data_IF_666246556308
#
_entry.id   IF_666246556308
#
_cell.length_a   1.000
_cell.length_b   1.000
_cell.length_c   1.000
_cell.angle_alpha   90.00
_cell.angle_beta   90.00
_cell.angle_gamma   90.00
#
_symmetry.space_group_name_H-M   'P 1'
#
loop_
_entity.id
_entity.type
_entity.pdbx_description
1 polymer ?
#
# COMPACT_ATOMS: atom_id res chain seq x y z
N UNK A 1 2.02 84.39 68.60
CA UNK A 1 1.74 83.42 68.20
C UNK A 1 2.50 83.57 66.88
N UNK A 2 3.28 82.98 66.41
CA UNK A 2 4.13 82.47 64.99
C UNK A 2 4.95 81.82 64.38
N UNK A 3 4.74 80.38 64.95
CA UNK A 3 6.12 79.26 65.10
C UNK A 3 5.94 79.01 64.01
N UNK A 4 7.08 79.65 62.83
CA UNK A 4 7.17 78.94 61.55
C UNK A 4 7.61 77.89 61.38
N UNK A 5 6.97 76.56 61.09
CA UNK A 5 7.40 75.31 60.73
C UNK A 5 8.50 75.04 59.60
N UNK A 6 9.48 74.04 60.13
CA UNK A 6 10.43 74.10 59.09
C UNK A 6 10.67 72.68 58.37
N UNK A 7 9.30 72.79 57.53
CA UNK A 7 9.39 71.75 56.74
C UNK A 7 10.54 71.36 55.05
N UNK A 8 11.59 72.26 54.95
CA UNK A 8 12.56 72.22 54.33
C UNK A 8 13.21 70.47 53.91
N UNK A 9 12.92 69.81 55.38
CA UNK A 9 13.58 68.43 55.55
C UNK A 9 12.55 67.60 54.55
N UNK A 10 11.41 67.87 54.87
CA UNK A 10 10.60 67.05 54.26
C UNK A 10 10.59 66.71 52.75
N UNK A 11 11.06 67.22 52.02
CA UNK A 11 10.79 67.55 50.47
C UNK A 11 11.60 66.77 50.12
N UNK A 12 13.23 66.81 50.80
CA UNK A 12 14.49 66.09 50.39
C UNK A 12 13.92 64.83 50.66
N UNK A 13 13.65 64.02 52.20
CA UNK A 13 13.34 62.93 52.16
C UNK A 13 11.93 62.31 50.85
N UNK A 14 10.99 63.05 50.72
CA UNK A 14 9.71 62.65 49.73
C UNK A 14 10.68 62.25 48.53
N UNK A 15 11.65 63.17 48.15
CA UNK A 15 12.18 63.39 46.82
C UNK A 15 13.52 61.93 46.73
N UNK A 16 13.83 61.71 47.73
CA UNK A 16 14.66 60.24 48.21
C UNK A 16 13.90 59.09 47.85
N UNK A 17 12.63 59.15 49.01
CA UNK A 17 11.90 58.34 48.72
C UNK A 17 11.32 57.80 47.47
N UNK A 18 10.95 58.74 46.69
CA UNK A 18 10.63 58.79 45.27
C UNK A 18 11.17 57.86 44.24
N UNK A 19 12.70 58.54 44.42
CA UNK A 19 13.89 58.21 43.45
C UNK A 19 14.21 56.59 43.78
N UNK A 20 14.07 56.00 44.97
CA UNK A 20 14.24 54.74 45.46
C UNK A 20 13.23 54.26 44.49
N UNK A 21 11.82 54.23 45.31
CA UNK A 21 10.60 53.72 44.92
C UNK A 21 10.94 53.36 43.36
N UNK A 22 10.86 54.42 42.42
CA UNK A 22 11.10 54.33 40.96
C UNK A 22 12.52 53.31 40.72
N UNK A 23 13.50 53.35 41.46
CA UNK A 23 14.89 52.66 40.95
C UNK A 23 14.37 50.93 41.27
N UNK A 24 13.23 50.58 42.28
CA UNK A 24 13.07 49.23 42.29
C UNK A 24 12.15 49.13 41.38
N UNK A 25 10.98 49.44 41.14
CA UNK A 25 10.06 49.53 39.74
C UNK A 25 11.07 48.78 38.81
N UNK A 26 11.90 50.02 38.62
CA UNK A 26 12.88 50.25 37.26
C UNK A 26 13.60 48.93 37.02
N UNK A 27 14.37 48.56 38.19
CA UNK A 27 14.92 47.14 38.27
C UNK A 27 13.93 45.76 37.87
N UNK A 28 12.87 45.97 38.65
CA UNK A 28 11.76 44.71 38.68
C UNK A 28 11.81 44.30 37.25
N UNK A 29 10.99 45.48 36.29
CA UNK A 29 10.64 45.66 34.92
C UNK A 29 11.92 45.17 34.09
N UNK A 30 13.29 45.69 34.48
CA UNK A 30 14.45 45.16 33.60
C UNK A 30 14.76 43.51 33.95
N UNK A 31 14.11 42.91 35.16
CA UNK A 31 14.57 41.70 35.31
C UNK A 31 13.57 40.78 34.73
N UNK A 32 12.61 41.39 34.71
CA UNK A 32 11.05 40.34 34.20
C UNK A 32 11.43 40.27 32.53
N UNK A 33 12.32 41.48 31.72
CA UNK A 33 11.97 41.07 29.97
C UNK A 33 13.66 40.80 29.88
N UNK A 34 14.52 40.21 31.11
CA UNK A 34 15.90 39.66 30.90
C UNK A 34 15.24 38.01 31.27
N UNK A 35 14.14 37.54 31.67
CA UNK A 35 13.77 36.59 32.26
C UNK A 35 12.64 36.09 30.38
N UNK A 36 11.94 36.78 30.50
CA UNK A 36 11.28 36.71 28.94
C UNK A 36 11.99 36.23 27.97
N UNK A 37 13.65 37.20 27.54
CA UNK A 37 14.20 37.06 26.68
C UNK A 37 14.67 35.36 27.12
N UNK A 38 15.15 35.02 27.76
CA UNK A 38 16.14 34.07 28.05
C UNK A 38 14.89 33.20 27.79
N UNK A 39 13.55 33.20 28.09
CA UNK A 39 12.51 31.78 27.91
C UNK A 39 12.32 31.61 26.55
N UNK A 40 12.53 33.32 25.87
CA UNK A 40 12.24 33.08 24.15
C UNK A 40 12.96 32.34 23.83
N UNK A 41 14.76 32.62 24.46
CA UNK A 41 15.36 31.74 23.04
C UNK A 41 15.76 30.03 23.65
N UNK A 42 14.97 29.69 24.98
CA UNK A 42 14.98 28.36 25.00
C UNK A 42 14.02 27.77 24.14
N UNK A 43 13.22 28.92 24.28
CA UNK A 43 11.78 27.72 23.46
C UNK A 43 12.12 27.67 22.12
N UNK A 44 13.21 28.96 21.41
CA UNK A 44 13.04 28.49 19.99
C UNK A 44 14.15 28.04 19.59
N UNK A 45 15.40 27.66 20.63
CA UNK A 45 16.18 26.72 20.50
C UNK A 45 15.71 25.04 20.59
N UNK A 46 14.46 24.97 21.81
CA UNK A 46 14.12 23.80 21.52
C UNK A 46 13.48 23.15 20.43
N UNK A 47 12.25 24.72 19.67
CA UNK A 47 11.86 24.33 18.37
C UNK A 47 12.38 23.90 17.41
N UNK A 48 13.81 24.47 17.37
CA UNK A 48 14.86 24.28 16.57
C UNK A 48 15.42 22.91 16.92
N UNK A 49 15.45 22.34 17.45
CA UNK A 49 15.90 21.21 17.80
C UNK A 49 15.27 20.14 17.78
N UNK A 50 13.91 20.23 17.63
CA UNK A 50 12.70 19.35 17.29
C UNK A 50 12.15 19.82 16.01
N UNK A 51 12.61 20.75 15.01
CA UNK A 51 12.79 20.74 13.47
C UNK A 51 13.85 19.75 13.36
N UNK A 52 15.08 19.71 13.76
CA UNK A 52 15.68 18.96 13.17
C UNK A 52 15.92 17.31 13.14
N UNK A 53 14.88 17.14 14.98
CA UNK A 53 14.82 15.63 14.41
C UNK A 53 13.53 14.93 13.38
N UNK A 54 12.50 16.04 13.38
CA UNK A 54 11.08 15.97 12.50
C UNK A 54 12.07 15.39 11.05
N UNK A 55 12.95 16.23 10.75
CA UNK A 55 13.47 16.34 9.33
C UNK A 55 14.49 14.57 9.36
N UNK A 56 15.54 14.43 10.35
CA UNK A 56 15.75 13.09 10.58
C UNK A 56 14.78 12.07 10.59
N UNK A 57 13.22 11.96 10.77
CA UNK A 57 12.44 11.04 10.63
C UNK A 57 12.39 11.22 9.50
N UNK A 58 11.74 12.06 8.58
CA UNK A 58 11.71 12.07 7.32
C UNK A 58 12.45 11.78 6.24
N UNK A 59 13.79 12.01 6.55
CA UNK A 59 14.71 11.86 6.09
C UNK A 59 14.91 10.11 6.03
N UNK A 60 14.56 9.73 7.40
CA UNK A 60 14.29 8.13 7.19
C UNK A 60 13.53 7.76 6.73
N UNK A 61 12.48 8.03 6.54
CA UNK A 61 11.11 7.82 5.58
C UNK A 61 11.01 7.40 4.50
N UNK A 62 11.56 8.90 3.83
CA UNK A 62 11.86 8.72 2.07
C UNK A 62 13.25 7.81 1.90
N UNK A 63 13.91 7.00 2.61
CA UNK A 63 15.40 5.96 2.35
C UNK A 63 14.49 4.84 2.44
N UNK A 64 13.86 4.32 3.70
CA UNK A 64 13.01 3.45 3.73
C UNK A 64 12.13 2.80 2.33
N UNK A 65 11.28 4.40 1.82
CA UNK A 65 10.54 4.01 0.87
C UNK A 65 11.68 3.54 -1.02
N UNK A 66 12.25 4.39 -0.72
CA UNK A 66 13.57 3.74 -1.74
C UNK A 66 14.15 2.88 -1.84
N UNK A 67 14.21 2.14 -0.15
CA UNK A 67 14.77 0.28 0.08
C UNK A 67 13.47 -0.56 -0.66
N UNK A 68 12.48 -0.08 0.29
CA UNK A 68 10.90 -0.89 -0.12
C UNK A 68 11.00 -1.28 -1.95
N UNK A 69 10.73 0.07 -2.38
CA UNK A 69 10.73 0.29 -3.73
C UNK A 69 11.56 -0.68 -4.43
N UNK A 70 12.97 -0.44 -4.33
CA UNK A 70 13.83 -1.39 -4.54
C UNK A 70 13.98 -2.26 -4.67
N UNK A 71 13.53 -3.07 -3.61
CA UNK A 71 12.95 -4.34 -2.88
C UNK A 71 11.37 -5.06 -2.79
N UNK A 72 10.73 -4.72 -3.84
CA UNK A 72 9.67 -4.69 -4.12
C UNK A 72 9.29 -5.89 -4.77
N UNK A 73 10.18 -6.91 -5.06
CA UNK A 73 9.71 -8.61 -5.94
C UNK A 73 10.42 -9.21 -5.37
N UNK A 74 11.40 -8.67 -4.14
CA UNK A 74 12.61 -9.77 -3.76
C UNK A 74 11.61 -10.28 -2.70
N UNK A 75 10.76 -11.41 -2.41
CA UNK A 75 10.39 -12.58 -1.48
C UNK A 75 11.06 -12.58 -0.20
N UNK A 76 12.08 -12.13 -0.08
CA UNK A 76 12.62 -12.26 1.18
C UNK A 76 13.05 -11.19 1.98
N UNK A 77 12.53 -9.85 1.89
CA UNK A 77 13.17 -8.78 2.60
C UNK A 77 13.23 -8.74 4.00
N UNK A 78 14.30 -9.28 4.63
CA UNK A 78 14.63 -9.86 5.99
C UNK A 78 14.90 -8.42 6.48
N UNK A 79 14.74 -8.59 7.73
CA UNK A 79 14.95 -7.25 8.91
C UNK A 79 16.80 -7.07 8.74
N UNK A 80 17.75 -8.32 8.61
CA UNK A 80 18.91 -7.65 8.38
C UNK A 80 19.20 -6.99 7.07
N UNK A 81 18.36 -6.79 6.21
CA UNK A 81 18.91 -6.46 5.00
C UNK A 81 18.20 -4.88 4.70
N UNK A 82 17.42 -5.13 5.55
CA UNK A 82 16.70 -3.86 6.07
C UNK A 82 17.72 -2.58 6.71
N UNK A 83 18.04 -3.34 8.30
CA UNK A 83 19.24 -3.05 8.73
C UNK A 83 20.34 -2.55 8.29
N UNK A 84 21.12 -3.68 7.97
CA UNK A 84 22.53 -3.37 6.25
C UNK A 84 21.88 -1.93 5.78
N UNK A 85 21.00 -1.85 4.99
CA UNK A 85 20.73 -1.08 4.28
C UNK A 85 20.81 0.47 5.18
N UNK A 86 20.23 0.38 6.40
CA UNK A 86 19.87 1.96 6.67
C UNK A 86 20.98 2.37 7.51
N UNK A 87 22.29 1.44 8.00
CA UNK A 87 23.24 1.53 8.34
C UNK A 87 24.29 2.80 8.11
N UNK A 88 24.36 2.52 6.38
CA UNK A 88 24.68 3.65 5.40
C UNK A 88 24.41 4.84 5.76
N UNK A 89 23.22 5.28 6.29
CA UNK A 89 22.20 6.12 6.08
C UNK A 89 22.72 7.30 7.50
N UNK A 90 22.89 6.42 8.24
CA UNK A 90 23.31 7.30 10.19
C UNK A 90 24.73 8.47 9.95
N UNK A 91 25.35 7.66 8.92
CA UNK A 91 26.53 8.08 8.94
C UNK A 91 27.19 9.76 8.27
N UNK A 92 26.30 10.73 7.85
CA UNK A 92 26.30 11.93 7.65
C UNK A 92 26.82 12.74 8.36
N UNK A 93 28.42 13.10 8.91
CA UNK A 93 28.51 13.87 9.64
C UNK A 93 28.39 15.53 9.35
N UNK A 94 27.38 15.65 8.65
CA UNK A 94 27.33 17.25 8.16
C UNK A 94 25.90 17.58 8.60
N UNK A 95 24.86 16.28 8.79
CA UNK A 95 23.58 16.69 9.52
C UNK A 95 23.60 16.99 10.84
N UNK A 96 22.18 18.01 10.86
CA UNK A 96 22.19 18.63 12.23
C UNK A 96 21.26 17.98 12.83
N UNK A 97 20.82 16.68 12.61
CA UNK A 97 20.35 15.36 13.39
C UNK A 97 21.43 14.11 13.52
N UNK A 98 20.81 13.34 13.97
CA UNK A 98 21.79 11.86 14.27
C UNK A 98 20.24 10.66 14.98
N UNK A 99 20.72 9.98 13.87
CA UNK A 99 19.83 8.60 13.71
C UNK A 99 20.75 7.17 14.11
N UNK A 100 20.51 6.64 16.08
CA UNK A 100 21.31 6.55 16.21
C UNK A 100 20.74 4.69 15.54
N UNK A 101 21.94 3.55 15.13
CA UNK A 101 22.04 2.54 14.85
C UNK A 101 21.49 1.36 15.99
N UNK A 102 21.67 1.70 16.75
CA UNK A 102 21.35 0.83 18.12
C UNK A 102 19.64 0.91 17.99
N UNK A 103 19.28 1.97 17.84
CA UNK A 103 17.49 1.89 17.78
C UNK A 103 16.68 1.64 16.93
N UNK A 104 17.56 0.34 16.41
CA UNK A 104 16.41 -0.25 14.88
C UNK A 104 16.18 -1.18 15.59
N UNK A 105 14.85 -1.98 16.18
CA UNK A 105 13.89 -2.57 16.45
C UNK A 105 13.54 -3.24 15.06
N UNK A 106 13.52 -4.01 15.08
CA UNK A 106 12.55 -4.54 14.03
C UNK A 106 11.71 -5.96 14.25
N UNK A 107 10.68 -6.02 14.92
CA UNK A 107 9.59 -7.03 14.87
C UNK A 107 9.12 -7.41 13.68
N UNK A 108 9.43 -8.90 13.54
CA UNK A 108 8.89 -9.13 11.86
C UNK A 108 7.70 -10.24 13.24
N UNK A 109 6.43 -9.63 12.54
CA UNK A 109 4.98 -10.29 12.73
C UNK A 109 4.65 -10.44 11.09
N UNK A 110 3.68 -11.87 11.59
CA UNK A 110 3.67 -12.85 10.33
C UNK A 110 2.88 -11.72 9.13
N UNK A 111 3.53 -11.64 8.28
CA UNK A 111 3.34 -10.55 7.09
C UNK A 111 3.69 -8.77 7.15
N UNK A 112 4.19 -8.08 8.48
CA UNK A 112 4.52 -7.05 8.62
C UNK A 112 5.94 -7.00 9.61
N UNK A 113 6.49 -6.06 8.88
CA UNK A 113 8.12 -5.61 9.49
C UNK A 113 7.68 -3.73 10.39
N UNK A 114 7.93 -4.22 11.73
CA UNK A 114 7.47 -2.67 11.65
C UNK A 114 9.10 -2.52 12.50
N UNK A 115 9.28 -1.20 12.31
CA UNK A 115 10.80 -0.76 12.67
C UNK A 115 10.77 0.77 12.81
N UNK A 116 11.54 0.82 14.51
CA UNK A 116 11.25 2.09 14.97
C UNK A 116 12.71 2.88 15.03
N UNK A 117 12.35 4.06 15.26
CA UNK A 117 13.73 4.73 15.36
C UNK A 117 13.75 5.84 16.29
N UNK A 118 15.12 6.06 16.87
CA UNK A 118 14.76 7.65 17.62
C UNK A 118 15.52 8.35 16.92
N UNK A 119 15.44 9.38 16.78
CA UNK A 119 15.99 10.53 15.73
C UNK A 119 16.13 11.89 16.96
N UNK A 120 17.28 12.19 17.11
CA UNK A 120 17.93 13.23 18.05
C UNK A 120 18.33 14.64 16.93
N UNK A 121 17.71 15.51 17.11
CA UNK A 121 18.07 17.20 16.85
C UNK A 121 18.83 18.26 17.02
N UNK A 122 19.73 18.47 17.02
CA UNK A 122 20.80 19.21 17.59
C UNK A 122 20.73 20.78 17.32
N UNK A 123 20.49 21.63 18.51
CA UNK A 123 20.62 22.44 17.86
C UNK A 123 21.39 23.87 19.31
N UNK A 124 22.71 24.29 19.02
CA UNK A 124 23.60 24.95 19.93
C UNK A 124 23.37 24.00 20.94
N UNK A 125 22.69 24.29 22.20
CA UNK A 125 23.82 23.11 23.54
C UNK A 125 22.13 22.20 23.98
N UNK A 126 21.16 22.56 22.97
CA UNK A 126 19.86 21.94 23.11
C UNK A 126 19.60 20.37 22.07
N UNK A 127 19.31 19.50 22.56
CA UNK A 127 19.28 18.11 22.14
C UNK A 127 17.83 18.53 22.27
N UNK A 128 16.55 17.40 21.33
CA UNK A 128 15.58 17.27 21.33
C UNK A 128 15.52 15.48 20.24
N UNK A 129 14.44 14.83 20.99
CA UNK A 129 14.42 13.70 20.59
C UNK A 129 12.99 13.25 20.35
N UNK A 130 12.95 12.31 18.68
CA UNK A 130 11.64 12.14 18.17
C UNK A 130 11.48 10.47 18.23
N UNK A 131 10.68 9.79 18.63
CA UNK A 131 10.26 8.39 18.20
C UNK A 131 9.16 8.39 17.42
N UNK A 132 9.93 7.25 16.51
CA UNK A 132 9.20 6.93 15.21
C UNK A 132 8.99 4.96 14.65
N UNK A 133 7.81 5.03 14.33
CA UNK A 133 7.24 3.96 14.31
C UNK A 133 7.06 4.16 12.67
N UNK A 134 7.39 3.04 11.73
CA UNK A 134 6.91 2.37 10.87
C UNK A 134 6.79 0.87 10.40
N UNK A 135 5.51 0.75 9.54
CA UNK A 135 5.41 -0.60 9.56
C UNK A 135 5.30 -0.65 7.42
N UNK A 136 6.34 -1.67 7.65
CA UNK A 136 6.57 -2.01 6.57
C UNK A 136 5.89 -3.82 6.30
N UNK A 137 4.59 -3.66 5.18
CA UNK A 137 3.39 -4.37 5.15
C UNK A 137 4.04 -5.47 4.08
N UNK A 138 4.13 -6.85 4.25
CA UNK A 138 4.12 -7.58 3.11
C UNK A 138 2.84 -7.99 2.52
N UNK A 139 2.91 -7.39 1.26
CA UNK A 139 1.57 -7.83 0.63
C UNK A 139 2.28 -8.82 -0.21
N UNK A 140 0.88 -9.88 -0.02
CA UNK A 140 0.99 -11.27 -1.40
C UNK A 140 1.83 -12.20 -0.51
N UNK A 141 1.61 -12.60 0.53
CA UNK A 141 1.14 -14.03 1.42
C UNK A 141 0.00 -14.61 1.50
N UNK A 142 -0.61 -14.63 0.19
CA UNK A 142 -1.57 -15.40 0.51
C UNK A 142 -1.27 -17.10 0.00
N UNK A 143 -0.50 -17.46 1.28
CA UNK A 143 0.00 -18.63 1.23
C UNK A 143 -1.87 -19.27 0.93
N UNK A 144 -1.96 -20.60 -0.02
CA UNK A 144 -2.86 -21.40 0.26
C UNK A 144 -3.42 -22.57 1.42
N UNK A 145 -3.47 -21.41 2.19
CA UNK A 145 -3.89 -22.08 3.76
C UNK A 145 -4.93 -22.82 3.15
N UNK A 146 -5.35 -23.88 3.00
CA UNK A 146 -6.41 -24.73 2.93
C UNK A 146 -7.37 -24.06 4.35
N UNK A 147 -8.09 -23.57 4.21
CA UNK A 147 -9.54 -23.16 4.72
C UNK A 147 -10.09 -24.47 4.98
N UNK A 148 -9.89 -25.58 5.32
CA UNK A 148 -11.03 -26.78 5.91
C UNK A 148 -12.18 -25.79 6.35
N UNK A 149 -12.67 -25.14 5.74
CA UNK A 149 -14.07 -24.05 6.37
C UNK A 149 -15.26 -24.31 5.46
N UNK A 150 -16.04 -25.24 5.44
CA UNK A 150 -17.58 -25.19 4.91
C UNK A 150 -18.36 -23.99 5.24
N UNK A 151 -17.75 -22.59 4.25
CA UNK A 151 -18.77 -21.57 4.93
C UNK A 151 -18.27 -20.96 3.39
N UNK A 152 -19.38 -19.70 3.31
CA UNK A 152 -19.64 -19.36 2.16
C UNK A 152 -17.89 -18.22 1.75
N UNK A 153 -17.34 -19.02 0.41
CA UNK A 153 -16.30 -18.13 -0.29
C UNK A 153 -16.49 -16.57 -0.66
N UNK A 154 -16.32 -15.70 0.24
CA UNK A 154 -16.32 -14.44 -0.47
C UNK A 154 -15.66 -14.35 -1.44
N UNK A 155 -16.37 -13.44 -2.62
CA UNK A 155 -16.04 -13.44 -3.86
C UNK A 155 -14.40 -12.48 -3.55
N UNK A 156 -13.46 -12.73 -4.47
CA UNK A 156 -12.38 -12.09 -3.79
C UNK A 156 -12.92 -10.07 -5.09
N UNK A 157 -12.68 -8.74 -3.94
CA UNK A 157 -12.89 -8.23 -4.73
C UNK A 157 -11.57 -7.55 -5.83
N UNK A 158 -11.41 -7.02 -6.81
CA UNK A 158 -10.66 -6.80 -7.92
C UNK A 158 -9.28 -5.41 -6.83
N UNK A 159 -8.43 -6.40 -6.20
CA UNK A 159 -7.88 -5.66 -5.76
C UNK A 159 -6.37 -6.28 -5.95
N UNK A 160 -5.71 -5.62 -7.15
CA UNK A 160 -4.71 -5.90 -7.73
C UNK A 160 -3.81 -4.56 -6.98
N UNK A 161 -2.54 -5.37 -6.32
CA UNK A 161 -1.94 -4.69 -5.48
C UNK A 161 -0.57 -3.87 -6.38
N UNK A 162 -0.78 -3.97 -8.00
CA UNK A 162 0.00 -3.47 -8.37
C UNK A 162 -0.99 -2.56 -9.50
N UNK A 163 -0.52 -1.12 -10.01
CA UNK A 163 -1.25 -0.35 -10.65
C UNK A 163 -1.69 -0.81 -12.16
N UNK A 164 -1.90 -1.91 -12.58
CA UNK A 164 -1.28 -2.35 -13.48
C UNK A 164 -2.97 -3.13 -14.34
N UNK A 165 -3.86 -2.90 -13.13
CA UNK A 165 -5.47 -3.39 -13.34
C UNK A 165 -6.15 -2.61 -14.81
N UNK A 166 -6.25 -2.78 -16.30
CA UNK A 166 -7.35 -2.03 -16.76
C UNK A 166 -8.50 -2.66 -16.83
N UNK A 167 -8.86 -1.62 -16.09
CA UNK A 167 -10.51 -1.15 -15.69
C UNK A 167 -11.08 -0.54 -17.02
N UNK A 168 -12.34 -1.29 -17.06
CA UNK A 168 -13.15 -0.41 -17.90
C UNK A 168 -14.72 -0.22 -16.87
N UNK A 169 -14.97 1.05 -17.47
CA UNK A 169 -16.28 1.79 -16.50
C UNK A 169 -17.24 1.28 -16.83
N UNK A 170 -17.65 0.55 -17.99
CA UNK A 170 -18.87 0.16 -18.97
C UNK A 170 -19.19 -1.59 -18.78
N UNK A 171 -20.03 -1.15 -19.81
CA UNK A 171 -20.01 -2.85 -20.28
C UNK A 171 -18.82 -2.87 -21.31
N UNK A 172 -18.28 -4.32 -21.78
CA UNK A 172 -17.67 -4.01 -22.81
C UNK A 172 -17.38 -5.72 -23.71
N UNK A 173 -17.34 -5.31 -24.90
CA UNK A 173 -17.78 -5.85 -25.75
C UNK A 173 -15.91 -6.55 -26.50
N UNK A 174 -15.98 -7.92 -26.62
CA UNK A 174 -14.94 -8.48 -27.22
C UNK A 174 -14.99 -8.56 -28.72
N UNK A 175 -14.82 -7.93 -29.95
CA UNK A 175 -14.72 -8.18 -31.21
C UNK A 175 -14.01 -8.79 -31.84
N UNK A 176 -14.20 -9.32 -33.42
CA UNK A 176 -13.36 -10.09 -33.62
C UNK A 176 -12.04 -10.26 -33.59
N UNK A 177 -10.79 -10.84 -33.09
CA UNK A 177 -10.00 -10.65 -33.09
C UNK A 177 -9.06 -11.67 -31.67
N UNK A 178 -7.43 -11.28 -31.48
CA UNK A 178 -7.05 -11.20 -29.87
C UNK A 178 -6.85 -10.77 -29.39
N UNK A 179 -7.15 -10.54 -28.14
CA UNK A 179 -6.77 -10.01 -26.91
C UNK A 179 -5.83 -10.27 -26.17
N UNK A 180 -3.92 -9.71 -25.63
CA UNK A 180 -3.95 -9.86 -24.77
C UNK A 180 -3.53 -8.77 -23.76
N UNK A 181 -3.80 -8.26 -22.57
CA UNK A 181 -3.08 -7.57 -21.77
C UNK A 181 -1.45 -8.06 -21.33
N UNK A 182 -0.65 -7.39 -22.04
CA UNK A 182 0.68 -7.41 -22.19
C UNK A 182 1.43 -8.01 -20.60
N UNK A 183 0.68 -7.31 -19.80
CA UNK A 183 1.38 -7.73 -18.09
C UNK A 183 0.47 -8.10 -16.84
N UNK A 184 -1.67 -7.51 -17.40
CA UNK A 184 -2.27 -7.02 -16.58
C UNK A 184 -3.26 -8.17 -16.31
N UNK A 185 -4.14 -7.99 -15.39
CA UNK A 185 -5.28 -8.30 -14.35
C UNK A 185 -6.16 -7.34 -15.62
N UNK A 186 -7.55 -7.76 -15.96
CA UNK A 186 -8.19 -6.79 -16.74
C UNK A 186 -9.88 -6.79 -15.75
N UNK A 187 -10.27 -5.68 -15.32
CA UNK A 187 -11.54 -5.71 -14.49
C UNK A 187 -12.79 -5.20 -15.77
N UNK A 188 -13.73 -5.10 -15.89
CA UNK A 188 -14.78 -4.82 -16.36
C UNK A 188 -16.28 -4.98 -15.56
N UNK A 189 -16.51 -3.59 -15.18
CA UNK A 189 -17.73 -3.33 -14.52
C UNK A 189 -18.97 -3.54 -14.92
N UNK A 190 -19.32 -3.65 -16.01
CA UNK A 190 -20.62 -3.96 -16.89
C UNK A 190 -20.47 -5.45 -17.15
N UNK A 191 -21.39 -5.65 -17.74
CA UNK A 191 -21.32 -6.96 -18.72
C UNK A 191 -20.64 -7.06 -20.08
N UNK A 192 -19.70 -7.90 -19.49
CA UNK A 192 -18.62 -8.52 -21.23
C UNK A 192 -19.55 -9.23 -22.15
N UNK A 193 -19.54 -8.99 -23.52
CA UNK A 193 -19.95 -9.66 -24.32
C UNK A 193 -18.64 -9.89 -25.57
N UNK A 194 -18.50 -11.58 -25.42
CA UNK A 194 -18.01 -11.81 -26.45
C UNK A 194 -18.70 -12.42 -27.74
N UNK A 195 -18.23 -11.65 -29.32
CA UNK A 195 -19.31 -11.82 -30.35
C UNK A 195 -18.71 -13.03 -30.95
N UNK A 196 -19.26 -13.30 -32.03
CA UNK A 196 -18.91 -14.54 -33.11
C UNK A 196 -17.79 -14.06 -33.88
N UNK A 197 -16.70 -14.75 -33.45
CA UNK A 197 -15.64 -15.17 -34.49
C UNK A 197 -16.20 -15.60 -35.46
N UNK A 198 -15.63 -15.13 -36.77
CA UNK A 198 -15.53 -15.60 -38.41
C UNK A 198 -14.86 -16.79 -38.45
N UNK A 199 -15.67 -17.83 -39.65
CA UNK A 199 -14.66 -19.20 -40.11
C UNK A 199 -13.40 -19.26 -40.05
N UNK A 200 -12.29 -18.29 -39.96
CA UNK A 200 -11.14 -18.48 -39.51
C UNK A 200 -10.13 -18.43 -38.61
N UNK A 201 -10.74 -18.18 -37.28
CA UNK A 201 -11.06 -17.89 -36.22
C UNK A 201 -11.89 -17.72 -35.05
N UNK A 202 -11.55 -17.76 -34.30
CA UNK A 202 -12.34 -17.56 -32.87
C UNK A 202 -12.08 -16.14 -32.31
N UNK A 203 -12.46 -15.54 -31.00
CA UNK A 203 -12.01 -14.22 -30.24
C UNK A 203 -11.24 -14.95 -29.13
N UNK A 204 -10.07 -14.78 -29.04
CA UNK A 204 -8.90 -15.27 -28.40
C UNK A 204 -8.39 -14.04 -27.45
N UNK A 205 -9.27 -14.53 -26.27
CA UNK A 205 -8.52 -12.99 -25.07
C UNK A 205 -7.84 -14.17 -24.32
N UNK A 206 -6.79 -13.61 -23.74
CA UNK A 206 -5.51 -14.12 -23.09
C UNK A 206 -5.34 -13.10 -21.62
N UNK A 207 -6.00 -13.24 -21.06
CA UNK A 207 -5.49 -12.94 -19.08
C UNK A 207 -4.39 -12.96 -18.82
N UNK A 208 -3.20 -12.59 -18.86
CA UNK A 208 -1.57 -12.59 -17.91
C UNK A 208 -2.26 -12.92 -16.23
N UNK A 209 -3.37 -12.40 -15.66
CA UNK A 209 -3.69 -12.76 -14.37
C UNK A 209 -5.04 -12.58 -14.14
N UNK A 210 -5.63 -11.95 -13.50
CA UNK A 210 -6.84 -12.33 -12.90
C UNK A 210 -7.77 -11.49 -13.65
N UNK A 211 -9.20 -12.22 -14.24
CA UNK A 211 -10.10 -11.14 -14.94
C UNK A 211 -11.44 -11.23 -13.86
N UNK A 212 -11.58 -9.95 -13.86
CA UNK A 212 -12.97 -9.54 -13.11
C UNK A 212 -13.94 -9.10 -13.94
N UNK A 213 -15.50 -9.25 -13.53
CA UNK A 213 -16.28 -8.87 -14.47
C UNK A 213 -17.88 -9.06 -13.09
N UNK A 214 -18.10 -7.44 -13.22
CA UNK A 214 -19.14 -7.46 -12.16
C UNK A 214 -20.62 -7.77 -12.68
N UNK A 215 -20.67 -7.74 -14.04
CA UNK A 215 -21.91 -8.20 -14.47
C UNK A 215 -22.20 -9.31 -15.18
N UNK A 216 -22.70 -9.93 -15.78
CA UNK A 216 -22.61 -11.05 -16.89
C UNK A 216 -21.46 -11.41 -17.75
N UNK A 217 -21.25 -12.60 -18.24
CA UNK A 217 -20.36 -12.95 -19.53
C UNK A 217 -21.20 -13.60 -20.10
N UNK A 218 -21.03 -12.77 -21.60
CA UNK A 218 -21.46 -13.54 -22.78
C UNK A 218 -21.06 -14.22 -24.09
N UNK A 219 -20.83 -15.35 -23.78
CA UNK A 219 -20.09 -15.50 -25.57
C UNK A 219 -21.50 -16.67 -26.32
N UNK A 220 -21.17 -15.53 -27.43
CA UNK A 220 -21.26 -16.03 -28.78
C UNK A 220 -20.47 -17.22 -29.14
N UNK A 221 -20.55 -17.05 -30.65
CA UNK A 221 -19.75 -18.35 -31.14
C UNK A 221 -18.21 -18.29 -31.40
N UNK A 222 -17.31 -19.70 -30.99
CA UNK A 222 -15.90 -19.61 -31.46
C UNK A 222 -15.20 -18.62 -30.78
N UNK A 223 -15.30 -18.98 -29.14
CA UNK A 223 -14.40 -17.83 -28.42
C UNK A 223 -13.55 -18.90 -27.51
N UNK A 224 -12.46 -18.35 -27.24
CA UNK A 224 -11.31 -18.92 -26.53
C UNK A 224 -11.53 -17.74 -25.60
N UNK A 225 -11.48 -18.38 -23.93
CA UNK A 225 -10.76 -17.22 -22.76
C UNK A 225 -9.53 -18.28 -22.26
N UNK A 226 -8.83 -17.68 -21.82
CA UNK A 226 -7.28 -18.21 -21.08
C UNK A 226 -7.24 -17.07 -20.16
N UNK A 227 -7.30 -17.33 -18.74
CA UNK A 227 -7.01 -16.79 -17.46
C UNK A 227 -5.87 -17.38 -16.81
N UNK A 228 -4.85 -16.78 -16.63
CA UNK A 228 -3.69 -17.39 -15.77
C UNK A 228 -4.17 -17.37 -14.62
N UNK A 229 -4.10 -16.21 -13.79
CA UNK A 229 -5.38 -16.39 -12.55
C UNK A 229 -6.18 -16.52 -12.28
N UNK A 230 -6.98 -16.28 -11.56
CA UNK A 230 -8.60 -16.12 -11.07
C UNK A 230 -9.51 -15.54 -11.97
N UNK A 231 -10.30 -16.83 -12.19
CA UNK A 231 -11.49 -15.77 -13.25
C UNK A 231 -12.39 -15.62 -12.09
N UNK A 232 -13.19 -14.31 -12.12
CA UNK A 232 -14.10 -13.24 -11.14
C UNK A 232 -15.35 -13.10 -11.95
N UNK A 233 -16.60 -13.42 -11.99
CA UNK A 233 -17.28 -13.20 -12.59
C UNK A 233 -18.42 -12.80 -11.12
N UNK A 234 -19.31 -11.85 -11.07
CA UNK A 234 -20.25 -11.55 -10.13
C UNK A 234 -21.61 -11.96 -10.47
N UNK A 235 -21.67 -12.19 -12.17
CA UNK A 235 -23.12 -12.47 -12.65
C UNK A 235 -22.91 -13.99 -13.17
N UNK A 236 -23.64 -14.37 -14.37
CA UNK A 236 -23.93 -15.67 -14.81
C UNK A 236 -22.78 -15.54 -16.14
N UNK A 237 -21.99 -17.11 -16.18
CA UNK A 237 -21.09 -17.09 -17.72
C UNK A 237 -22.22 -18.26 -18.42
N UNK A 238 -22.51 -17.46 -19.53
CA UNK A 238 -23.44 -18.26 -20.69
C UNK A 238 -22.23 -18.36 -21.74
N UNK A 239 -22.44 -19.65 -22.23
CA UNK A 239 -21.98 -19.67 -23.73
C UNK A 239 -22.65 -20.14 -24.55
N UNK A 240 -22.67 -19.85 -26.33
CA UNK A 240 -23.44 -20.26 -27.30
C UNK A 240 -23.19 -21.54 -27.70
N UNK A 241 -21.65 -21.39 -28.37
CA UNK A 241 -21.17 -23.02 -29.41
C UNK A 241 -19.81 -22.70 -29.51
N UNK A 242 -18.90 -24.05 -29.18
CA UNK A 242 -17.88 -23.72 -29.87
C UNK A 242 -16.97 -22.74 -28.87
N UNK A 243 -17.06 -22.10 -27.35
CA UNK A 243 -16.43 -21.65 -26.32
C UNK A 243 -16.01 -22.68 -25.45
N UNK A 244 -14.39 -22.19 -25.60
CA UNK A 244 -13.57 -22.80 -24.75
C UNK A 244 -12.88 -22.13 -23.41
N UNK A 245 -13.18 -22.17 -22.33
CA UNK A 245 -12.89 -21.48 -20.92
C UNK A 245 -11.46 -22.24 -20.41
N UNK A 246 -10.21 -21.38 -19.94
CA UNK A 246 -9.38 -22.18 -19.36
C UNK A 246 -8.95 -21.19 -18.35
N UNK A 247 -9.17 -21.80 -16.69
CA UNK A 247 -8.78 -21.05 -15.59
C UNK A 247 -7.74 -21.61 -14.78
N UNK A 248 -6.65 -20.92 -15.01
CA UNK A 248 -5.67 -21.34 -14.37
C UNK A 248 -5.26 -21.86 -12.70
N UNK A 249 -5.99 -20.21 -11.85
CA UNK A 249 -6.32 -20.37 -10.59
C UNK A 249 -7.73 -20.41 -10.40
N UNK A 250 -8.29 -20.03 -9.59
CA UNK A 250 -9.50 -20.33 -9.22
C UNK A 250 -11.00 -19.64 -10.08
N UNK A 251 -12.23 -20.46 -10.31
CA UNK A 251 -13.15 -19.66 -10.76
C UNK A 251 -14.68 -19.42 -9.92
N UNK A 252 -14.52 -18.54 -9.97
CA UNK A 252 -15.95 -17.63 -9.57
C UNK A 252 -16.84 -17.44 -10.07
N UNK A 253 -18.09 -17.47 -10.25
CA UNK A 253 -19.79 -17.40 -11.06
C UNK A 253 -20.63 -17.38 -10.34
N UNK A 254 -22.32 -17.00 -10.44
CA UNK A 254 -22.75 -17.42 -9.84
C UNK A 254 -23.68 -18.68 -10.37
N UNK A 255 -23.43 -18.98 -12.17
CA UNK A 255 -23.86 -20.16 -12.93
C UNK A 255 -22.66 -20.15 -14.26
N UNK A 256 -22.77 -21.42 -14.73
CA UNK A 256 -22.00 -21.28 -16.08
C UNK A 256 -23.40 -22.44 -16.82
N UNK A 257 -23.76 -21.72 -17.69
CA UNK A 257 -25.29 -22.11 -18.74
C UNK A 257 -24.54 -22.28 -20.67
N UNK A 258 -24.65 -23.03 -20.98
CA UNK A 258 -24.59 -23.40 -22.29
C UNK A 258 -25.58 -24.26 -23.42
N UNK A 259 -25.88 -23.40 -24.42
CA UNK A 259 -26.61 -23.82 -25.30
C UNK A 259 -26.82 -25.13 -26.25
N UNK A 260 -25.25 -25.57 -26.05
CA UNK A 260 -24.63 -26.43 -27.53
C UNK A 260 -23.34 -27.22 -26.35
N UNK A 261 -23.17 -28.48 -26.87
CA UNK A 261 -22.52 -29.39 -26.07
C UNK A 261 -21.06 -30.07 -26.34
N UNK A 262 -20.99 -28.51 -27.17
CA UNK A 262 -19.12 -27.88 -28.29
C UNK A 262 -18.99 -27.18 -27.00
N UNK A 263 -18.82 -26.63 -26.42
CA UNK A 263 -18.48 -25.93 -24.84
C UNK A 263 -18.05 -26.48 -24.11
N UNK A 264 -16.78 -26.26 -23.71
CA UNK A 264 -15.49 -26.96 -22.48
C UNK A 264 -14.95 -25.32 -21.34
N UNK A 265 -15.22 -25.98 -20.49
CA UNK A 265 -14.33 -25.12 -19.42
C UNK A 265 -13.68 -25.89 -18.82
N UNK A 266 -12.41 -25.62 -18.67
CA UNK A 266 -11.33 -26.02 -17.54
C UNK A 266 -10.80 -25.21 -16.61
N UNK A 267 -10.71 -25.52 -15.45
CA UNK A 267 -10.36 -25.12 -14.30
C UNK A 267 -9.52 -26.30 -13.33
N UNK A 268 -8.09 -25.48 -12.92
CA UNK A 268 -7.03 -25.73 -11.86
C UNK A 268 -7.21 -26.25 -10.74
N UNK A 269 -7.91 -24.53 -10.43
CA UNK A 269 -7.84 -24.65 -9.01
C UNK A 269 -9.26 -24.94 -8.65
N UNK A 270 -9.40 -23.75 -7.62
CA UNK A 270 -11.09 -24.01 -6.86
C UNK A 270 -12.01 -23.64 -7.42
N UNK A 271 -13.28 -24.29 -7.39
CA UNK A 271 -14.87 -23.49 -7.78
C UNK A 271 -15.84 -23.19 -6.85
N UNK A 272 -16.39 -21.83 -7.35
CA UNK A 272 -17.29 -21.18 -6.20
C UNK A 272 -18.37 -20.52 -7.16
N UNK A 273 -19.66 -21.27 -7.04
CA UNK A 273 -20.55 -21.36 -7.49
C UNK A 273 -22.10 -20.54 -6.45
N UNK A 274 -21.87 -19.47 -6.97
CA UNK A 274 -22.70 -18.22 -5.87
C UNK A 274 -21.83 -18.20 -4.31
N UNK A 275 -20.69 -17.83 -5.07
CA UNK A 275 -19.75 -17.91 -3.29
C UNK A 275 -19.62 -19.37 -2.57
N UNK A 276 -20.32 -19.98 -3.38
CA UNK A 276 -20.10 -21.32 -2.41
C UNK A 276 -18.61 -22.24 -3.11
N UNK A 277 -18.31 -22.96 -2.57
CA UNK A 277 -16.94 -24.10 -2.76
C UNK A 277 -17.94 -24.70 -3.64
N UNK A 278 -17.24 -25.53 -4.27
CA UNK A 278 -18.38 -26.80 -5.15
C UNK A 278 -17.28 -27.84 -5.98
N UNK A 279 -17.08 -29.03 -5.29
CA UNK A 279 -16.48 -30.01 -6.07
C UNK A 279 -16.20 -29.69 -7.61
N UNK A 280 -14.61 -29.27 -7.73
CA UNK A 280 -14.09 -29.25 -8.96
C UNK A 280 -14.59 -30.22 -9.74
N UNK A 281 -15.80 -29.84 -10.90
CA UNK A 281 -16.23 -31.11 -12.09
C UNK A 281 -15.64 -31.07 -13.56
N UNK A 282 -14.87 -29.93 -13.18
CA UNK A 282 -14.13 -29.87 -15.13
C UNK A 282 -12.70 -30.06 -14.91
N UNK A 283 -12.05 -30.05 -16.53
CA UNK A 283 -10.89 -30.72 -16.44
C UNK A 283 -9.95 -29.72 -16.32
N UNK A 284 -8.83 -30.71 -15.68
CA UNK A 284 -7.48 -29.58 -15.57
C UNK A 284 -7.57 -28.89 -16.43
N UNK A 285 -6.75 -27.40 -16.99
CA UNK A 285 -6.16 -27.04 -18.07
C UNK A 285 -4.84 -27.80 -18.85
N UNK A 286 -5.95 -28.21 -20.48
CA UNK A 286 -4.71 -28.77 -20.70
C UNK A 286 -2.59 -27.93 -21.02
N UNK A 287 -2.01 -29.25 -20.73
CA UNK A 287 -1.02 -29.14 -21.33
C UNK A 287 -0.12 -27.97 -22.22
N UNK A 288 0.22 -27.43 -22.71
CA UNK A 288 0.68 -26.84 -24.04
C UNK A 288 0.67 -25.32 -24.44
N UNK A 289 0.99 -24.88 -25.27
CA UNK A 289 0.66 -23.66 -25.86
C UNK A 289 -0.18 -23.49 -26.60
N UNK A 290 -1.17 -24.15 -26.86
CA UNK A 290 -2.46 -24.41 -27.96
C UNK A 290 -3.27 -25.44 -27.51
N UNK A 291 -4.56 -25.26 -27.69
CA UNK A 291 -5.60 -26.00 -27.82
C UNK A 291 -6.25 -26.23 -29.00
N UNK A 292 -6.24 -27.71 -29.31
CA UNK A 292 -6.68 -28.11 -30.49
C UNK A 292 -8.08 -28.45 -30.33
N UNK A 293 -9.39 -27.97 -31.26
CA UNK A 293 -10.73 -28.11 -31.29
C UNK A 293 -10.90 -28.53 -32.99
N UNK A 294 -12.51 -28.77 -32.77
CA UNK A 294 -12.93 -29.18 -33.87
C UNK A 294 -12.87 -29.49 -35.51
N UNK A 295 -12.38 -31.24 -35.39
CA UNK A 295 -11.47 -31.83 -36.22
C UNK A 295 -9.68 -31.59 -36.65
N UNK A 296 -8.99 -30.50 -35.53
CA UNK A 296 -7.74 -30.40 -35.82
C UNK A 296 -7.49 -29.47 -36.34
N UNK A 297 -8.96 -28.33 -36.72
CA UNK A 297 -8.80 -27.05 -37.84
C UNK A 297 -8.75 -26.19 -37.07
N UNK A 298 -8.90 -26.09 -35.96
CA UNK A 298 -9.03 -24.94 -34.86
C UNK A 298 -8.28 -24.90 -34.14
N UNK A 299 -7.91 -23.59 -33.22
CA UNK A 299 -7.02 -23.70 -32.05
C UNK A 299 -7.14 -22.27 -31.29
N UNK A 300 -7.32 -22.73 -29.58
CA UNK A 300 -7.01 -21.65 -28.90
C UNK A 300 -5.82 -21.57 -28.41
N UNK A 301 -4.98 -20.41 -28.05
CA UNK A 301 -4.09 -19.94 -28.03
C UNK A 301 -3.75 -20.16 -26.08
N UNK A 302 -2.85 -20.90 -25.24
CA UNK A 302 -2.94 -21.11 -24.16
C UNK A 302 -1.73 -20.43 -23.67
N UNK A 303 -1.55 -19.78 -23.02
CA UNK A 303 -0.16 -19.13 -22.44
C UNK A 303 1.11 -20.07 -21.73
N UNK A 304 0.80 -21.30 -22.33
CA UNK A 304 1.91 -21.94 -22.23
C UNK A 304 2.06 -22.92 -20.68
N UNK A 305 2.94 -23.57 -20.94
CA UNK A 305 3.38 -24.21 -19.65
C UNK A 305 4.08 -23.22 -18.28
N UNK A 306 3.38 -22.61 -18.24
CA UNK A 306 3.71 -21.60 -16.98
C UNK A 306 2.69 -21.93 -15.82
N UNK A 307 3.84 -22.00 -14.91
CA UNK A 307 2.40 -21.91 -13.60
C UNK A 307 1.35 -21.07 -13.14
N UNK A 308 0.17 -20.87 -13.06
CA UNK A 308 -0.59 -20.06 -12.65
C UNK A 308 0.10 -18.61 -12.33
N UNK A 309 -0.03 -17.68 -12.22
CA UNK A 309 1.19 -16.51 -11.49
C UNK A 309 1.43 -16.21 -10.23
N UNK A 310 2.91 -17.20 -10.26
CA UNK A 310 3.26 -16.90 -8.66
C UNK A 310 3.09 -15.46 -8.15
N UNK A 311 2.01 -15.27 -7.27
CA UNK A 311 1.82 -14.17 -6.65
C UNK A 311 3.36 -12.89 -6.81
N UNK A 312 3.79 -12.36 -6.92
CA UNK A 312 4.93 -11.69 -6.24
C UNK A 312 4.65 -10.98 -5.34
N UNK A 313 5.40 -11.34 -4.21
CA UNK A 313 5.27 -10.58 -2.85
C UNK A 313 5.76 -9.27 -3.30
N UNK A 314 4.75 -8.51 -3.10
CA UNK A 314 5.32 -6.85 -2.98
C UNK A 314 5.47 -6.07 -1.19
N UNK A 315 6.43 -5.38 -0.73
CA UNK A 315 6.40 -4.95 0.05
C UNK A 315 5.71 -3.46 -0.08
N UNK A 316 5.22 -2.83 0.56
CA UNK A 316 4.64 -1.59 0.60
C UNK A 316 4.73 -1.04 1.96
N UNK A 317 5.59 0.10 2.13
CA UNK A 317 5.20 0.78 3.62
C UNK A 317 4.09 1.49 3.92
N UNK A 318 3.76 1.47 5.23
CA UNK A 318 2.66 2.01 5.58
C UNK A 318 2.01 3.78 5.56
N UNK A 319 1.18 4.02 4.98
CA UNK A 319 0.85 5.46 5.15
C UNK A 319 0.92 6.02 6.82
N UNK A 320 0.77 5.16 7.35
CA UNK A 320 0.92 5.61 8.82
C UNK A 320 1.73 5.57 9.26
N UNK A 321 2.61 6.42 9.56
CA UNK A 321 3.90 7.18 10.82
C UNK A 321 3.49 7.42 12.45
N UNK A 322 3.94 6.38 12.97
CA UNK A 322 3.57 7.09 14.89
C UNK A 322 4.57 7.53 14.76
N UNK A 323 4.38 9.40 15.62
CA UNK A 323 5.12 9.50 16.02
C UNK A 323 4.97 9.99 17.68
N UNK A 324 6.12 9.86 18.66
CA UNK A 324 5.74 10.03 19.70
C UNK A 324 6.66 11.23 20.11
N UNK A 325 6.62 13.12 20.27
CA UNK A 325 6.99 13.47 20.83
C UNK A 325 7.16 13.92 22.23
N UNK A 326 6.91 12.94 23.11
CA UNK A 326 7.05 13.48 24.15
C UNK A 326 7.94 11.94 24.89
N UNK A 327 9.07 11.70 24.37
CA UNK A 327 10.42 11.24 25.09
C UNK A 327 10.59 11.15 25.88
N UNK A 328 10.22 11.01 27.37
CA UNK A 328 10.80 11.30 28.60
C UNK A 328 12.00 11.01 29.02
#
# INVERSE_FOLDING_TARGET
>A
MNRIQNDKGYALLLVMLLVVLFSILGLGLLALNMNAATQFTTKEEQVQARHQAEMGVLHYKAQLEKIVETNKINKNLSCTDLKKAIVNISNNENASYSITNENIDCVSANKSITVSINSVGKYRERDDQIEAEFVVNQLGANSGTGGTGTGSGAIPVPSDYNDSVKVVESDFKFLNGSYSPAQSSMHIKGDATVQSGNSKGGNDILIQRNFFVDGNIDFKNHACLAVRGNLIVKGNVSATNKVYIFVYGNAYFNSYTYTSSNNEIFVTGKVFVNGIEKPNKYGPVPSGKVYVYGNGNKSCPLPGSGNPGTSQFSWELGDEMNVDYFTD
#
